data_IF_781509591673
#
_entry.id   IF_781509591673
#
_cell.length_a   1.000
_cell.length_b   1.000
_cell.length_c   1.000
_cell.angle_alpha   90.00
_cell.angle_beta   90.00
_cell.angle_gamma   90.00
#
_symmetry.space_group_name_H-M   'P 1'
#
loop_
_entity.id
_entity.type
_entity.pdbx_description
1 polymer ?
#
# COMPACT_ATOMS: atom_id res chain seq x y z
N UNK A 1 39.39 41.67 -44.18
CA UNK A 1 39.77 40.01 -43.17
C UNK A 1 38.60 39.60 -42.72
N UNK A 2 37.56 39.07 -43.45
CA UNK A 2 36.63 38.59 -42.94
C UNK A 2 36.90 38.04 -41.43
N UNK A 3 36.43 37.82 -40.39
CA UNK A 3 36.34 36.96 -39.06
C UNK A 3 35.36 35.49 -39.53
N UNK A 4 35.58 34.67 -39.48
CA UNK A 4 34.45 33.46 -39.87
C UNK A 4 34.52 33.32 -37.95
N UNK A 5 33.19 33.45 -37.50
CA UNK A 5 32.57 32.96 -36.27
C UNK A 5 32.26 31.17 -36.52
N UNK A 6 32.91 30.86 -35.71
CA UNK A 6 32.85 29.19 -35.57
C UNK A 6 31.82 29.59 -34.46
N UNK A 7 30.80 28.96 -34.41
CA UNK A 7 29.72 28.37 -33.76
C UNK A 7 29.99 26.81 -33.64
N UNK A 8 31.07 26.63 -32.33
CA UNK A 8 30.60 25.09 -32.11
C UNK A 8 29.42 24.91 -31.04
N UNK A 9 28.34 24.69 -32.24
CA UNK A 9 26.99 23.46 -31.23
C UNK A 9 27.74 22.60 -30.66
N UNK A 10 27.68 22.71 -29.17
CA UNK A 10 27.75 21.27 -28.26
C UNK A 10 26.46 20.96 -28.80
N UNK A 11 26.28 19.73 -29.49
CA UNK A 11 25.73 18.82 -29.12
C UNK A 11 25.59 18.10 -27.51
N UNK A 12 24.71 18.98 -26.34
CA UNK A 12 24.59 17.82 -25.75
C UNK A 12 23.62 17.30 -25.52
N UNK A 13 24.27 15.70 -26.47
CA UNK A 13 23.26 14.64 -26.49
C UNK A 13 22.97 14.68 -24.81
N UNK A 14 21.78 14.47 -24.47
CA UNK A 14 20.98 14.51 -22.97
C UNK A 14 21.89 12.92 -22.38
N UNK A 15 22.34 13.30 -21.32
CA UNK A 15 22.34 12.80 -20.09
C UNK A 15 21.18 13.47 -19.25
N UNK A 16 20.23 12.84 -20.03
CA UNK A 16 18.38 13.13 -19.41
C UNK A 16 18.40 11.85 -18.36
N UNK A 17 19.32 11.46 -17.79
CA UNK A 17 19.15 10.45 -16.86
C UNK A 17 19.42 11.06 -15.19
N UNK A 18 18.14 12.06 -15.28
CA UNK A 18 17.24 12.90 -14.04
C UNK A 18 16.82 11.58 -13.62
N UNK A 19 17.51 10.76 -12.71
CA UNK A 19 16.29 9.73 -12.06
C UNK A 19 15.30 10.64 -11.52
N UNK A 20 14.24 9.92 -11.70
CA UNK A 20 13.07 10.67 -11.45
C UNK A 20 12.88 9.62 -10.15
N UNK A 21 12.52 10.35 -9.10
CA UNK A 21 12.45 9.58 -7.36
C UNK A 21 10.88 9.24 -7.83
N UNK A 22 10.31 8.03 -6.97
CA UNK A 22 9.00 7.48 -6.71
C UNK A 22 8.26 8.80 -6.10
N UNK A 23 6.96 8.71 -6.57
CA UNK A 23 5.57 10.15 -6.32
C UNK A 23 5.19 9.46 -5.20
N UNK A 24 5.55 9.99 -4.00
CA UNK A 24 5.55 9.76 -2.43
C UNK A 24 3.89 10.73 -2.08
N UNK A 25 2.70 10.14 -2.36
CA UNK A 25 1.51 11.32 -1.65
C UNK A 25 1.15 10.63 -0.45
N UNK A 26 1.31 10.93 0.54
CA UNK A 26 0.73 11.16 1.98
C UNK A 26 0.00 11.91 2.29
N UNK A 27 -1.17 11.54 3.20
CA UNK A 27 -2.28 11.55 3.87
C UNK A 27 -3.66 12.47 2.84
N UNK A 28 -3.66 11.43 2.05
CA UNK A 28 -4.25 11.29 1.36
C UNK A 28 -6.08 10.66 2.18
N UNK A 29 -6.90 11.27 1.87
CA UNK A 29 -7.90 10.54 2.46
C UNK A 29 -9.27 9.93 1.59
N UNK A 30 -10.03 9.15 1.93
CA UNK A 30 -11.38 9.14 0.90
C UNK A 30 -12.57 8.77 1.88
N UNK A 31 -13.49 9.67 1.69
CA UNK A 31 -14.28 9.54 2.85
C UNK A 31 -15.11 7.68 2.74
N UNK A 32 -15.41 7.18 4.13
CA UNK A 32 -16.02 5.38 4.21
C UNK A 32 -17.49 6.08 4.68
N UNK A 33 -18.25 5.56 3.62
CA UNK A 33 -19.17 5.26 4.14
C UNK A 33 -19.65 4.35 5.14
N UNK A 34 -19.20 3.32 4.70
CA UNK A 34 -18.59 1.96 6.02
C UNK A 34 -18.32 2.42 7.20
N UNK A 35 -16.97 3.52 7.55
CA UNK A 35 -16.52 4.10 8.62
C UNK A 35 -17.11 4.73 9.06
N UNK A 36 -18.42 5.38 8.36
CA UNK A 36 -18.64 6.86 8.56
C UNK A 36 -17.33 8.25 8.61
N UNK A 37 -16.29 8.07 8.09
CA UNK A 37 -15.54 9.32 8.70
C UNK A 37 -14.57 8.72 7.11
N UNK A 38 -13.79 10.01 7.51
CA UNK A 38 -12.23 9.85 6.28
C UNK A 38 -11.05 8.64 6.79
N UNK A 39 -11.13 7.93 5.27
CA UNK A 39 -9.66 7.04 6.47
C UNK A 39 -8.70 7.85 5.33
N UNK A 40 -7.80 7.84 6.34
CA UNK A 40 -6.17 8.21 5.56
C UNK A 40 -5.24 7.26 4.88
N UNK A 41 -4.63 7.92 3.91
CA UNK A 41 -3.67 6.52 3.20
C UNK A 41 -2.48 6.84 2.49
N UNK A 42 -1.31 6.74 2.67
CA UNK A 42 -0.34 6.71 1.85
C UNK A 42 -0.71 6.16 0.01
N UNK A 43 0.21 6.87 -0.53
CA UNK A 43 0.40 6.28 -2.14
C UNK A 43 1.58 6.11 -2.59
N UNK A 44 2.52 5.41 -3.08
CA UNK A 44 3.73 5.53 -4.12
C UNK A 44 3.48 4.78 -5.51
N UNK A 45 3.70 5.62 -6.33
CA UNK A 45 3.52 5.67 -7.46
C UNK A 45 5.11 5.12 -8.29
N UNK A 46 5.48 4.15 -8.88
CA UNK A 46 6.55 4.11 -9.51
C UNK A 46 7.18 5.04 -10.39
N UNK A 47 8.57 5.50 -10.60
CA UNK A 47 9.09 6.25 -11.24
C UNK A 47 8.83 6.39 -12.54
N UNK A 48 8.04 7.32 -13.53
CA UNK A 48 7.80 7.44 -14.95
C UNK A 48 6.03 7.02 -15.21
N UNK A 49 5.89 7.07 -13.95
CA UNK A 49 4.18 7.18 -13.81
C UNK A 49 3.45 7.91 -14.34
N UNK A 50 3.82 9.20 -14.56
CA UNK A 50 2.93 10.08 -14.92
C UNK A 50 3.22 10.43 -16.23
N UNK A 51 4.11 9.58 -16.77
CA UNK A 51 4.46 9.70 -18.64
C UNK A 51 4.38 8.27 -19.38
N UNK A 52 3.13 7.50 -18.85
CA UNK A 52 3.28 5.82 -19.02
C UNK A 52 1.58 5.35 -18.99
N UNK A 53 1.17 4.83 -19.80
CA UNK A 53 -0.68 4.84 -20.05
C UNK A 53 -0.46 3.04 -19.31
N UNK A 54 0.86 2.72 -18.87
CA UNK A 54 0.75 1.23 -18.34
C UNK A 54 -0.23 1.30 -16.81
N UNK A 55 -0.78 -0.11 -17.41
CA UNK A 55 -1.00 -0.66 -15.88
C UNK A 55 -0.48 -1.41 -14.73
N UNK A 56 -0.23 -0.37 -13.89
CA UNK A 56 0.61 -1.56 -12.94
C UNK A 56 -0.18 -2.47 -11.72
N UNK A 57 0.55 -3.35 -11.05
CA UNK A 57 0.23 -3.96 -10.11
C UNK A 57 0.11 -3.18 -8.67
N UNK A 58 -0.85 -3.61 -7.96
CA UNK A 58 -0.71 -3.08 -6.74
C UNK A 58 -0.66 -3.51 -5.46
N UNK A 59 0.65 -3.41 -4.53
CA UNK A 59 0.64 -4.19 -3.54
C UNK A 59 -0.07 -2.98 -2.12
N UNK A 60 -1.14 -3.40 -1.33
CA UNK A 60 -1.80 -2.80 0.06
C UNK A 60 -0.61 -3.36 0.95
N UNK A 61 -0.47 -2.46 1.54
CA UNK A 61 0.48 -2.45 3.11
C UNK A 61 0.04 -2.18 4.22
N UNK A 62 -0.16 -3.10 5.19
CA UNK A 62 -1.06 -3.28 6.55
C UNK A 62 0.07 -2.84 7.73
N UNK A 63 -0.31 -1.55 8.30
CA UNK A 63 1.07 -1.87 9.34
C UNK A 63 0.56 -2.31 10.89
N UNK A 64 1.33 -2.30 11.80
CA UNK A 64 0.95 -2.65 12.95
C UNK A 64 0.28 -2.29 13.81
N UNK A 65 -0.07 -2.65 15.31
CA UNK A 65 -0.45 -1.54 16.29
C UNK A 65 0.63 -0.08 16.35
N UNK A 66 -0.57 0.72 16.72
CA UNK A 66 0.05 2.04 16.93
C UNK A 66 0.88 2.16 15.74
N UNK A 67 1.18 1.86 14.41
CA UNK A 67 1.50 2.24 13.19
C UNK A 67 0.25 3.39 12.43
N UNK A 68 0.60 3.54 11.46
CA UNK A 68 -0.45 4.63 10.59
C UNK A 68 -0.04 4.46 9.03
N UNK A 69 -0.55 5.31 7.94
CA UNK A 69 -0.87 5.54 6.88
C UNK A 69 1.16 6.15 6.21
N UNK A 70 1.74 6.08 7.50
CA UNK A 70 3.36 7.22 7.29
C UNK A 70 3.97 5.86 7.77
N UNK A 71 3.46 4.81 8.38
CA UNK A 71 4.10 3.71 9.26
C UNK A 71 5.76 2.95 8.08
N UNK A 72 4.87 2.52 7.02
CA UNK A 72 5.96 1.88 6.05
C UNK A 72 7.05 2.66 5.04
N UNK A 73 7.07 4.11 5.38
CA UNK A 73 7.41 4.88 5.04
C UNK A 73 9.08 5.19 5.61
N UNK A 74 8.40 5.77 7.04
CA UNK A 74 9.32 6.51 7.95
C UNK A 74 10.48 5.26 8.68
N UNK A 75 9.53 3.99 8.85
CA UNK A 75 10.32 3.03 9.37
C UNK A 75 10.72 2.00 8.48
N UNK A 76 10.08 2.09 7.22
CA UNK A 76 10.33 1.05 6.57
C UNK A 76 11.31 1.33 5.14
N UNK A 77 11.02 2.79 5.11
CA UNK A 77 12.26 3.32 3.38
C UNK A 77 11.39 2.43 2.37
N UNK A 78 9.91 2.17 2.13
CA UNK A 78 9.79 1.14 1.53
C UNK A 78 9.58 2.08 -0.29
N UNK A 79 9.66 3.14 -0.12
CA UNK A 79 10.07 3.70 -1.31
C UNK A 79 10.94 4.02 -2.07
N UNK A 80 12.62 4.04 -1.19
CA UNK A 80 13.29 4.44 -1.69
C UNK A 80 14.00 2.72 -1.99
N UNK A 81 13.34 1.66 -1.21
CA UNK A 81 13.64 0.04 -0.88
C UNK A 81 13.27 -0.23 -3.10
N UNK A 82 12.18 -0.10 -3.25
CA UNK A 82 11.08 -0.58 -4.11
C UNK A 82 12.15 0.46 -5.56
N UNK A 83 12.17 1.43 -5.57
CA UNK A 83 13.09 1.96 -6.02
C UNK A 83 14.57 1.63 -6.76
N UNK A 84 15.00 1.42 -5.88
CA UNK A 84 15.95 0.35 -6.09
C UNK A 84 16.71 -0.62 -6.31
N UNK A 85 15.55 -1.70 -6.02
CA UNK A 85 14.85 -3.00 -6.55
C UNK A 85 14.84 -2.44 -8.06
N UNK A 86 13.87 -1.97 -8.43
CA UNK A 86 13.53 -1.57 -9.87
C UNK A 86 14.35 -1.53 -10.58
N UNK A 87 15.26 -0.48 -10.62
CA UNK A 87 16.85 -0.09 -10.74
C UNK A 87 17.56 -1.22 -11.34
N UNK A 88 17.85 -1.84 -10.16
CA UNK A 88 18.27 -3.38 -10.33
C UNK A 88 17.85 -4.26 -11.07
N UNK A 89 16.74 -3.99 -11.78
CA UNK A 89 15.78 -5.00 -12.44
C UNK A 89 15.63 -6.15 -11.85
N UNK A 90 15.53 -6.27 -10.37
CA UNK A 90 15.19 -7.30 -9.75
C UNK A 90 13.08 -7.27 -9.31
N UNK A 91 12.80 -6.39 -9.31
CA UNK A 91 10.98 -6.38 -9.25
C UNK A 91 10.65 -5.39 -10.43
N UNK A 92 9.54 -5.30 -10.73
CA UNK A 92 8.62 -4.90 -11.77
C UNK A 92 8.26 -3.61 -10.73
N UNK A 93 7.80 -2.60 -11.75
CA UNK A 93 7.26 -1.44 -11.23
C UNK A 93 6.27 -2.06 -10.83
N UNK A 94 5.35 -1.28 -9.70
CA UNK A 94 4.21 -1.00 -9.10
C UNK A 94 3.36 -0.27 -8.61
N UNK A 95 2.75 -0.14 -7.86
CA UNK A 95 1.85 0.67 -6.73
C UNK A 95 2.34 0.57 -5.50
N UNK A 96 2.13 1.10 -4.41
CA UNK A 96 2.13 1.09 -2.78
C UNK A 96 1.03 1.63 -2.68
N UNK A 97 0.16 0.91 -1.64
CA UNK A 97 -1.09 1.78 -0.63
C UNK A 97 -1.31 1.26 0.28
N UNK A 98 -1.15 2.38 1.44
CA UNK A 98 -0.58 2.16 2.60
C UNK A 98 -2.36 2.76 3.59
N UNK A 99 -3.00 2.01 3.64
CA UNK A 99 -4.08 2.98 4.42
C UNK A 99 -4.09 2.79 5.98
N UNK A 100 -4.18 3.55 6.55
CA UNK A 100 -4.73 3.48 8.05
C UNK A 100 -5.56 2.66 8.38
N UNK A 101 -4.89 2.01 9.44
CA UNK A 101 -5.56 0.73 9.52
C UNK A 101 -6.38 0.82 11.15
N UNK A 102 -6.18 1.95 11.94
CA UNK A 102 -6.57 2.21 13.20
C UNK A 102 -6.43 1.16 14.34
N UNK A 103 -6.56 0.40 15.07
CA UNK A 103 -7.16 -0.64 15.73
C UNK A 103 -7.79 -1.59 15.06
N UNK A 104 -8.05 -2.15 14.13
CA UNK A 104 -9.36 -2.67 13.61
C UNK A 104 -8.83 -4.19 13.21
N UNK A 105 -7.69 -4.72 13.20
CA UNK A 105 -7.11 -5.96 12.59
C UNK A 105 -7.86 -5.95 11.63
N UNK A 106 -8.22 -4.81 10.49
CA UNK A 106 -8.36 -5.12 9.24
C UNK A 106 -9.69 -5.70 8.94
N UNK A 107 -10.28 -5.92 9.97
CA UNK A 107 -11.50 -6.88 9.59
C UNK A 107 -12.72 -5.97 10.48
N UNK A 108 -13.96 -6.68 9.55
CA UNK A 108 -15.29 -6.23 10.36
C UNK A 108 -15.23 -6.49 11.94
N UNK A 109 -16.29 -5.67 12.98
CA UNK A 109 -16.27 -6.46 14.16
C UNK A 109 -17.81 -6.93 14.14
N UNK A 110 -17.76 -8.23 14.82
CA UNK A 110 -19.21 -8.78 15.22
C UNK A 110 -20.34 -7.77 15.07
N UNK A 111 -20.39 -6.95 16.31
CA UNK A 111 -21.33 -6.34 16.45
C UNK A 111 -21.54 -5.01 15.40
N UNK A 112 -20.84 -5.46 14.16
CA UNK A 112 -21.44 -4.04 13.04
C UNK A 112 -20.83 -2.68 13.49
N UNK A 113 -19.57 -2.14 14.47
CA UNK A 113 -19.78 -1.14 14.89
C UNK A 113 -18.48 -0.87 14.02
N UNK A 114 -17.68 -1.24 13.73
CA UNK A 114 -16.37 -1.14 12.85
C UNK A 114 -16.45 -1.88 11.39
N UNK A 115 -16.83 -1.47 10.39
CA UNK A 115 -16.68 -2.41 9.23
C UNK A 115 -15.41 -1.97 8.17
N UNK A 116 -14.48 -2.50 8.93
CA UNK A 116 -13.01 -1.93 7.66
C UNK A 116 -12.54 -3.11 6.86
N UNK A 117 -13.33 -4.33 6.80
CA UNK A 117 -13.12 -5.19 5.66
C UNK A 117 -14.14 -4.44 4.77
N UNK A 118 -15.02 -4.39 4.80
CA UNK A 118 -15.86 -4.07 3.82
C UNK A 118 -15.64 -2.70 3.43
N UNK A 119 -14.93 -1.84 4.20
CA UNK A 119 -14.35 -0.30 3.57
C UNK A 119 -12.95 -0.99 2.54
N UNK A 120 -12.49 -1.24 2.90
CA UNK A 120 -11.04 -1.64 2.25
C UNK A 120 -11.35 -2.51 0.98
N UNK A 121 -11.95 -3.25 1.01
CA UNK A 121 -12.87 -4.39 -0.02
C UNK A 121 -13.60 -3.58 -0.74
N UNK A 122 -14.95 -3.11 -0.44
CA UNK A 122 -16.10 -2.43 -1.14
C UNK A 122 -15.83 -1.16 -1.92
N UNK A 123 -14.61 -0.14 -1.23
CA UNK A 123 -14.53 1.29 -1.08
C UNK A 123 -12.84 1.82 -1.70
N UNK A 124 -12.18 1.08 -0.61
CA UNK A 124 -10.94 1.77 -1.10
C UNK A 124 -10.25 0.77 -2.09
N UNK A 125 -10.60 -0.19 -1.93
CA UNK A 125 -9.94 -1.42 -3.67
C UNK A 125 -10.20 -0.63 -4.80
N UNK A 126 -11.87 -0.50 -5.16
CA UNK A 126 -12.41 0.45 -6.17
C UNK A 126 -12.00 1.76 -6.46
N UNK A 127 -11.70 2.87 -5.31
CA UNK A 127 -10.92 3.84 -5.51
C UNK A 127 -9.78 3.69 -5.95
N UNK A 128 -9.37 3.09 -6.11
CA UNK A 128 -7.64 2.94 -6.03
C UNK A 128 -7.63 2.64 -7.62
N UNK A 129 -8.87 1.69 -7.91
CA UNK A 129 -8.88 1.20 -9.36
C UNK A 129 -9.70 2.15 -10.08
N UNK A 130 -10.30 3.12 -9.90
CA UNK A 130 -10.63 3.93 -10.44
C UNK A 130 -10.39 5.53 -10.43
N UNK A 131 -8.87 5.29 -10.23
CA UNK A 131 -8.48 7.27 -9.74
C UNK A 131 -6.70 6.52 -10.40
N UNK A 132 -6.39 5.30 -10.45
CA UNK A 132 -5.25 5.18 -11.32
C UNK A 132 -4.93 3.81 -11.75
N UNK A 133 -4.11 3.65 -12.85
CA UNK A 133 -3.56 2.69 -13.72
C UNK A 133 -3.65 1.74 -13.24
N UNK A 134 -4.30 0.38 -12.54
CA UNK A 134 -3.95 -0.42 -11.62
C UNK A 134 -4.55 -1.75 -12.51
N UNK A 135 -3.83 -2.67 -12.15
CA UNK A 135 -4.00 -3.96 -13.22
C UNK A 135 -5.02 -4.74 -12.21
N UNK A 136 -6.12 -4.72 -12.59
CA UNK A 136 -7.43 -5.22 -12.02
C UNK A 136 -8.07 -6.89 -11.88
N UNK A 137 -7.00 -7.52 -12.21
CA UNK A 137 -7.26 -8.73 -11.88
C UNK A 137 -6.12 -9.11 -10.66
N UNK A 138 -7.14 -10.64 -10.71
CA UNK A 138 -5.83 -10.92 -9.48
C UNK A 138 -4.61 -10.96 -9.26
N UNK A 139 -3.92 -11.72 -10.53
CA UNK A 139 -2.30 -10.99 -10.30
C UNK A 139 -1.91 -9.79 -10.25
N UNK A 140 -2.89 -9.10 -10.56
CA UNK A 140 -2.67 -7.18 -10.21
C UNK A 140 -2.44 -7.17 -9.02
N UNK A 141 -3.13 -7.75 -8.17
CA UNK A 141 -2.88 -7.10 -6.60
C UNK A 141 -2.00 -8.48 -5.08
N UNK A 142 -1.67 -7.62 -4.52
CA UNK A 142 -0.81 -8.69 -3.41
C UNK A 142 -1.41 -7.43 -2.06
N UNK A 143 -1.10 -8.14 -1.15
CA UNK A 143 -1.24 -8.08 0.39
C UNK A 143 0.15 -8.15 1.13
N UNK A 144 0.65 -6.94 2.09
CA UNK A 144 1.27 -7.28 2.87
C UNK A 144 1.28 -6.51 4.24
N UNK A 145 1.45 -7.26 5.26
CA UNK A 145 1.33 -6.48 6.82
C UNK A 145 1.91 -7.12 7.53
N UNK A 146 2.55 -6.59 8.53
CA UNK A 146 3.43 -6.84 9.94
C UNK A 146 2.57 -6.69 10.76
N UNK A 147 2.87 -7.67 11.89
CA UNK A 147 2.21 -7.71 13.40
C UNK A 147 0.29 -8.32 12.93
N UNK A 148 -0.58 -6.94 13.44
CA UNK A 148 -1.69 -6.90 13.34
C UNK A 148 -2.07 -6.54 11.95
N UNK A 149 -0.98 -6.01 11.40
CA UNK A 149 -1.27 -5.48 9.62
C UNK A 149 -1.21 -7.24 9.36
N UNK A 150 -0.07 -8.20 9.43
CA UNK A 150 0.25 -9.67 8.95
C UNK A 150 -1.07 -10.24 9.44
N UNK A 151 -1.94 -10.00 10.26
CA UNK A 151 -3.12 -10.95 10.62
C UNK A 151 -4.17 -10.60 9.68
N UNK A 152 -4.48 -9.22 9.56
CA UNK A 152 -5.19 -8.45 8.33
C UNK A 152 -4.78 -9.21 7.00
N UNK A 153 -3.61 -9.11 6.63
CA UNK A 153 -3.66 -9.49 5.63
C UNK A 153 -3.67 -10.91 4.89
N UNK A 154 -3.52 -11.83 5.98
CA UNK A 154 -3.97 -13.17 5.60
C UNK A 154 -5.72 -13.24 6.02
N UNK A 155 -6.27 -12.44 6.78
CA UNK A 155 -7.65 -12.88 6.80
C UNK A 155 -8.45 -12.27 5.93
N UNK A 156 -7.89 -11.36 5.66
CA UNK A 156 -8.79 -10.16 4.44
C UNK A 156 -8.46 -11.41 2.61
N UNK A 157 -7.06 -11.81 2.89
CA UNK A 157 -6.83 -12.42 1.62
C UNK A 157 -7.30 -14.00 1.27
N UNK A 158 -7.46 -14.22 2.62
CA UNK A 158 -8.23 -15.74 2.74
C UNK A 158 -10.00 -15.79 2.43
N UNK A 159 -10.38 -14.83 2.87
CA UNK A 159 -12.42 -14.63 3.03
C UNK A 159 -12.17 -14.15 1.23
N UNK A 160 -11.26 -13.31 0.73
CA UNK A 160 -11.61 -12.46 -0.69
C UNK A 160 -10.47 -13.28 -1.59
N UNK A 161 -10.49 -14.80 -1.47
CA UNK A 161 -9.37 -15.29 -2.53
C UNK A 161 -9.37 -15.06 -3.67
N UNK A 162 -10.79 -14.23 -4.46
CA UNK A 162 -10.70 -14.16 -5.82
C UNK A 162 -10.25 -12.88 -6.24
N UNK A 163 -9.74 -11.95 -5.32
CA UNK A 163 -9.11 -10.39 -5.56
C UNK A 163 -7.47 -10.24 -5.35
N UNK A 164 -7.12 -11.26 -4.45
CA UNK A 164 -5.54 -11.26 -4.24
C UNK A 164 -4.46 -12.68 -4.93
N UNK A 165 -3.75 -12.09 -5.75
CA UNK A 165 -3.07 -13.04 -6.16
C UNK A 165 -1.70 -13.30 -5.55
N UNK A 166 -1.43 -12.82 -4.18
CA UNK A 166 0.06 -12.63 -3.42
C UNK A 166 -0.36 -12.06 -1.76
N UNK A 167 -0.23 -12.84 -0.75
CA UNK A 167 -0.12 -12.24 0.81
C UNK A 167 1.41 -12.31 1.36
N UNK A 168 1.70 -11.19 2.01
CA UNK A 168 3.03 -12.13 3.01
C UNK A 168 2.30 -11.29 4.11
N UNK A 169 2.43 -11.99 5.20
CA UNK A 169 2.35 -11.95 6.71
C UNK A 169 3.46 -12.09 7.30
N UNK A 170 4.18 -11.23 7.59
CA UNK A 170 5.20 -10.42 8.20
C UNK A 170 4.86 -10.49 10.09
N UNK A 171 5.16 -11.72 11.12
CA UNK A 171 5.29 -11.48 12.31
C UNK A 171 3.88 -11.75 12.68
N UNK A 172 2.78 -12.27 12.21
CA UNK A 172 1.66 -11.83 12.00
C UNK A 172 0.90 -12.12 13.76
N UNK A 173 -0.03 -10.86 13.96
CA UNK A 173 -0.61 -11.72 15.23
C UNK A 173 -1.15 -12.57 15.48
N UNK A 174 -1.45 -14.11 15.54
CA UNK A 174 -2.12 -15.34 16.22
C UNK A 174 -2.19 -15.10 16.92
N UNK A 175 -3.15 -15.30 17.30
CA UNK A 175 -3.44 -16.09 19.05
C UNK A 175 -4.06 -17.37 18.78
N UNK A 176 -3.46 -18.44 19.43
CA UNK A 176 -4.19 -19.81 19.75
C UNK A 176 -5.41 -19.59 20.72
N UNK A 177 -6.33 -19.77 20.81
CA UNK A 177 -7.54 -19.92 22.06
C UNK A 177 -7.08 -19.73 23.60
N UNK A 178 -6.34 -20.61 23.72
CA UNK A 178 -5.60 -20.47 25.27
C UNK A 178 -4.49 -19.49 25.54
N UNK A 179 -3.72 -18.94 24.27
CA UNK A 179 -3.19 -17.23 24.70
C UNK A 179 -4.16 -16.31 25.07
N UNK A 180 -5.45 -16.55 23.90
CA UNK A 180 -6.24 -15.68 23.97
C UNK A 180 -7.16 -15.43 25.52
N UNK A 181 -7.44 -16.51 25.93
CA UNK A 181 -8.12 -16.69 27.13
C UNK A 181 -6.85 -16.02 28.82
N UNK A 182 -5.31 -16.62 28.64
CA UNK A 182 -4.13 -16.32 29.16
C UNK A 182 -3.94 -14.71 29.10
N UNK A 183 -4.07 -14.23 28.11
CA UNK A 183 -3.46 -12.65 28.38
C UNK A 183 -5.19 -12.01 28.60
N UNK A 184 -6.46 -12.07 28.40
CA UNK A 184 -7.23 -11.42 28.72
C UNK A 184 -7.70 -12.16 30.17
N UNK A 185 -7.73 -11.69 31.07
CA UNK A 185 -8.04 -12.44 32.55
C UNK A 185 -9.82 -12.05 32.03
N UNK A 186 -10.79 -13.26 32.03
CA UNK A 186 -12.33 -12.98 31.84
C UNK A 186 -12.67 -11.43 32.70
N UNK A 187 -13.23 -10.79 31.58
CA UNK A 187 -14.04 -10.13 31.79
C UNK A 187 -15.61 -10.79 31.64
N UNK A 188 -16.42 -10.82 32.52
CA UNK A 188 -17.20 -11.80 33.04
C UNK A 188 -18.32 -11.23 32.07
N UNK A 189 -18.32 -12.05 31.01
CA UNK A 189 -19.90 -11.81 30.03
C UNK A 189 -20.81 -12.28 31.02
N UNK A 190 -21.66 -11.57 31.95
CA UNK A 190 -22.05 -11.65 32.78
C UNK A 190 -23.80 -11.02 31.66
N UNK A 191 -24.34 -11.89 31.50
CA UNK A 191 -25.74 -11.83 31.43
C UNK A 191 -26.41 -10.94 29.90
#
# INVERSE_FOLDING_TARGET
MKKILLYIILFLSGIDGAWALPIEKEGMSIYSPSLKQEVSYSIILPEGYEHSDTEYPVLYMFHGIGGDYTSWLEYGNVARVMDKMIKEGKIQPFIMVIPDGYLSYYSDTYDGSSLYETFFIKELVPYIDNNYRTRKDINGRSIIGFSMGGFGALSVSLRNRHLFGSVVALSPSIRTEKQYIEEEPQKEWDS
#
